data_IF_360596716224
#
_entry.id   IF_360596716224
#
_cell.length_a   1.000
_cell.length_b   1.000
_cell.length_c   1.000
_cell.angle_alpha   90.00
_cell.angle_beta   90.00
_cell.angle_gamma   90.00
#
_symmetry.space_group_name_H-M   'P 1'
#
loop_
_entity.id
_entity.type
_entity.pdbx_description
1 polymer ?
#
# COMPACT_ATOMS: atom_id res chain seq x y z
N UNK A 1 5.14 24.43 -54.81
CA UNK A 1 4.04 23.38 -53.74
C UNK A 1 3.41 22.36 -54.35
N UNK A 2 4.27 21.31 -53.64
CA UNK A 2 3.05 20.38 -52.69
C UNK A 2 3.59 19.82 -51.99
N UNK A 3 2.94 19.59 -50.60
CA UNK A 3 2.97 18.54 -49.75
C UNK A 3 4.07 18.04 -48.51
N UNK A 4 4.24 18.60 -47.95
CA UNK A 4 5.03 18.04 -46.33
C UNK A 4 4.69 16.68 -46.23
N UNK A 5 6.41 16.15 -46.28
CA UNK A 5 6.26 14.86 -45.73
C UNK A 5 5.94 14.71 -44.31
N UNK A 6 5.08 13.81 -44.17
CA UNK A 6 4.59 13.35 -42.90
C UNK A 6 5.95 12.63 -42.20
N UNK A 7 6.56 12.70 -41.43
CA UNK A 7 8.01 12.14 -41.01
C UNK A 7 6.95 11.59 -39.98
N UNK A 8 6.70 9.93 -39.51
CA UNK A 8 6.99 9.20 -38.51
C UNK A 8 7.66 9.44 -37.84
N UNK A 9 6.67 10.48 -36.26
CA UNK A 9 7.61 10.21 -35.02
C UNK A 9 7.25 9.39 -34.07
N UNK A 10 7.77 8.10 -34.57
CA UNK A 10 7.64 6.98 -33.19
C UNK A 10 7.71 7.61 -32.21
N UNK A 11 6.29 7.46 -31.12
CA UNK A 11 6.24 7.87 -29.73
C UNK A 11 7.65 7.47 -29.60
N UNK A 12 8.32 8.37 -27.97
CA UNK A 12 9.21 7.97 -27.37
C UNK A 12 8.20 6.81 -26.44
N UNK A 13 9.11 5.41 -26.06
CA UNK A 13 8.58 4.36 -24.93
C UNK A 13 8.52 5.64 -23.69
N UNK A 14 7.12 5.10 -22.72
CA UNK A 14 7.52 5.99 -21.96
C UNK A 14 8.28 5.43 -21.07
N UNK A 15 9.40 5.89 -20.87
CA UNK A 15 10.78 5.90 -20.01
C UNK A 15 10.12 5.68 -18.99
N UNK A 16 9.93 4.20 -18.28
CA UNK A 16 9.48 3.79 -17.41
C UNK A 16 10.51 4.43 -16.12
N UNK A 17 10.78 5.69 -15.66
CA UNK A 17 11.32 5.81 -14.66
C UNK A 17 10.39 5.22 -13.50
N UNK A 18 10.05 4.03 -13.49
CA UNK A 18 9.28 2.89 -12.03
C UNK A 18 9.07 4.16 -11.46
N UNK A 19 7.67 4.08 -10.97
CA UNK A 19 7.31 4.77 -10.31
C UNK A 19 7.82 4.88 -9.17
N UNK A 20 7.71 5.25 -7.57
CA UNK A 20 8.30 4.58 -6.28
C UNK A 20 6.42 4.30 -6.10
N UNK A 21 6.20 3.68 -6.75
CA UNK A 21 4.50 3.20 -6.89
C UNK A 21 4.16 3.08 -5.87
N UNK A 22 3.60 3.81 -4.75
CA UNK A 22 3.06 3.72 -3.83
C UNK A 22 1.55 3.66 -3.71
N UNK A 23 1.39 1.59 -3.44
CA UNK A 23 0.30 1.18 -3.89
C UNK A 23 -0.97 1.68 -2.47
N UNK A 24 -1.62 2.39 -2.54
CA UNK A 24 -2.50 2.67 -1.15
C UNK A 24 -3.73 1.62 -1.66
N UNK A 25 -4.37 0.50 -0.75
CA UNK A 25 -5.45 0.22 -0.68
C UNK A 25 -6.48 0.10 0.28
N UNK A 26 -7.42 0.09 0.51
CA UNK A 26 -8.55 -0.11 1.58
C UNK A 26 -8.60 -1.58 1.88
N UNK A 27 -8.64 -1.76 3.53
CA UNK A 27 -8.74 -3.03 4.20
C UNK A 27 -9.59 -2.65 5.42
N UNK A 28 -10.10 -3.69 5.65
CA UNK A 28 -10.73 -3.81 7.44
C UNK A 28 -10.11 -4.92 8.12
N UNK A 29 -9.75 -4.13 9.51
CA UNK A 29 -9.61 -5.35 10.28
C UNK A 29 -10.37 -5.61 11.16
N UNK A 30 -10.69 -7.29 11.02
CA UNK A 30 -12.03 -8.08 11.60
C UNK A 30 -11.50 -8.60 12.65
N UNK A 31 -10.24 -9.13 12.63
CA UNK A 31 -10.19 -9.48 14.50
C UNK A 31 -8.71 -8.43 14.99
N UNK A 32 -8.57 -8.07 16.15
CA UNK A 32 -7.43 -7.25 16.34
C UNK A 32 -6.20 -7.45 16.26
N UNK A 33 -5.44 -6.71 15.41
CA UNK A 33 -4.20 -7.11 14.79
C UNK A 33 -3.15 -6.85 16.01
N UNK A 34 -2.39 -7.68 16.32
CA UNK A 34 -1.75 -7.64 16.83
C UNK A 34 -0.09 -7.57 16.26
N UNK A 35 0.75 -6.67 16.79
CA UNK A 35 2.02 -5.99 16.03
C UNK A 35 3.01 -6.13 16.95
N UNK A 36 4.29 -5.66 16.45
CA UNK A 36 5.43 -5.29 17.41
C UNK A 36 5.69 -3.94 17.17
N UNK A 37 5.81 -2.77 17.41
CA UNK A 37 6.44 -1.06 16.95
C UNK A 37 7.89 -1.29 17.20
N UNK A 38 8.55 -0.06 16.92
CA UNK A 38 9.95 0.33 16.70
C UNK A 38 10.35 -0.21 17.51
N UNK A 39 10.17 0.22 19.22
CA UNK A 39 10.52 -0.25 20.31
C UNK A 39 10.05 -1.53 21.11
N UNK A 40 10.07 -2.49 19.73
CA UNK A 40 9.84 -3.71 20.42
C UNK A 40 8.69 -4.25 21.60
N UNK A 41 7.37 -3.01 21.40
CA UNK A 41 6.21 -3.42 21.98
C UNK A 41 5.21 -4.00 21.27
N UNK A 42 4.79 -4.58 22.33
CA UNK A 42 3.80 -5.24 21.46
C UNK A 42 2.50 -4.08 21.65
N UNK A 43 1.62 -4.04 19.84
CA UNK A 43 0.76 -2.90 20.21
C UNK A 43 -0.43 -3.85 19.71
N UNK A 44 -2.01 -3.19 19.67
CA UNK A 44 -2.88 -3.59 18.61
C UNK A 44 -3.08 -2.39 17.63
N UNK A 45 -3.70 -2.99 16.61
CA UNK A 45 -5.27 -2.28 15.60
C UNK A 45 -6.37 -2.85 15.71
N UNK A 46 -7.22 -1.87 16.45
CA UNK A 46 -8.40 -1.95 16.28
C UNK A 46 -9.28 -2.47 15.16
N UNK A 47 -10.49 -3.31 15.73
CA UNK A 47 -11.31 -3.64 14.17
C UNK A 47 -11.98 -2.26 14.01
N UNK A 48 -12.00 -2.50 12.55
CA UNK A 48 -12.83 -1.74 12.08
C UNK A 48 -11.70 -1.38 10.44
N UNK A 49 -12.28 -0.08 9.55
CA UNK A 49 -11.09 0.32 8.35
C UNK A 49 -10.29 0.95 8.78
N UNK A 50 -9.45 0.50 7.32
CA UNK A 50 -7.87 0.90 7.66
C UNK A 50 -7.42 0.88 5.85
N UNK A 51 -6.06 1.89 5.95
CA UNK A 51 -5.56 2.01 4.76
C UNK A 51 -4.35 0.86 4.65
N UNK A 52 -4.00 0.70 3.83
CA UNK A 52 -2.90 0.01 3.65
C UNK A 52 -2.00 0.66 2.88
N UNK A 53 -0.83 1.13 2.88
CA UNK A 53 -0.32 1.52 1.82
C UNK A 53 1.18 0.60 1.59
N UNK A 54 1.39 0.24 0.81
CA UNK A 54 2.56 -0.69 -0.02
C UNK A 54 4.14 0.38 -0.16
N UNK A 55 4.54 0.33 0.73
CA UNK A 55 5.79 1.56 -0.41
C UNK A 55 6.69 0.24 -0.75
N UNK A 56 7.65 0.83 -2.16
CA UNK A 56 9.04 0.03 -2.36
C UNK A 56 9.38 -0.38 -1.09
N UNK A 57 9.56 -1.80 -1.33
CA UNK A 57 10.44 -2.13 0.45
C UNK A 57 9.74 -3.35 1.12
N UNK A 58 10.21 -4.00 1.90
CA UNK A 58 9.85 -5.11 3.03
C UNK A 58 8.53 -4.34 4.27
N UNK A 59 8.40 -3.06 4.18
CA UNK A 59 7.14 -2.56 5.27
C UNK A 59 6.11 -2.31 4.19
N UNK A 60 5.12 -2.35 5.03
CA UNK A 60 3.58 -1.50 4.86
C UNK A 60 2.81 -0.37 5.84
N UNK A 61 3.01 0.40 5.53
CA UNK A 61 2.48 1.70 6.46
C UNK A 61 0.35 0.93 6.66
N UNK A 62 0.30 0.51 7.91
CA UNK A 62 -1.69 0.85 8.08
C UNK A 62 -1.48 1.94 8.48
N UNK A 63 -2.65 2.63 8.21
CA UNK A 63 -3.31 3.51 8.81
C UNK A 63 -4.77 3.27 8.99
N UNK A 64 -5.28 3.65 10.08
CA UNK A 64 -6.81 3.26 11.18
C UNK A 64 -6.94 4.42 11.94
N UNK A 65 -8.41 4.23 12.06
CA UNK A 65 -9.29 5.09 12.75
C UNK A 65 -10.23 6.17 11.95
N UNK A 66 -10.86 6.82 12.71
CA UNK A 66 -12.27 7.02 11.55
C UNK A 66 -11.55 8.31 10.86
N UNK A 67 -10.35 8.99 10.61
CA UNK A 67 -9.52 9.97 9.78
C UNK A 67 -8.54 9.69 9.97
N UNK A 68 -7.97 8.02 9.92
CA UNK A 68 -6.17 8.23 10.40
C UNK A 68 -5.36 8.62 11.08
N UNK A 69 -6.02 9.08 12.11
CA UNK A 69 -5.39 9.14 13.02
C UNK A 69 -4.03 8.60 14.14
N UNK A 70 -4.49 7.40 13.35
CA UNK A 70 -3.56 6.23 13.91
C UNK A 70 -2.28 5.52 12.64
N UNK A 71 -1.42 5.60 12.68
CA UNK A 71 -0.51 4.57 11.93
C UNK A 71 0.88 4.09 12.32
N UNK A 72 1.22 2.70 11.84
CA UNK A 72 2.19 1.89 12.25
C UNK A 72 3.03 1.63 10.72
N UNK A 73 4.14 1.24 11.10
CA UNK A 73 4.95 1.12 9.86
C UNK A 73 5.05 -1.09 10.04
N UNK A 74 4.45 -2.15 9.63
CA UNK A 74 4.87 -3.15 9.65
C UNK A 74 5.51 -4.17 8.79
N UNK A 75 6.07 -5.18 9.00
CA UNK A 75 6.59 -5.42 7.78
C UNK A 75 5.71 -6.58 7.03
N UNK A 76 5.55 -6.40 5.83
CA UNK A 76 5.29 -7.07 4.58
C UNK A 76 4.43 -8.29 5.35
N UNK A 77 5.25 -9.00 5.87
CA UNK A 77 5.18 -10.55 5.95
C UNK A 77 3.59 -10.10 7.21
N UNK A 78 3.81 -9.72 8.16
CA UNK A 78 2.87 -9.55 9.30
C UNK A 78 1.43 -9.10 8.59
N UNK A 79 1.50 -8.34 7.43
CA UNK A 79 0.18 -7.78 6.81
C UNK A 79 -1.03 -9.53 5.99
N UNK A 80 0.69 -9.84 5.40
CA UNK A 80 -0.08 -10.65 4.40
C UNK A 80 -0.41 -12.40 5.77
N UNK A 81 0.55 -12.41 6.85
CA UNK A 81 0.05 -13.44 7.47
C UNK A 81 -1.73 -13.00 8.20
N UNK A 82 -1.70 -11.82 8.67
CA UNK A 82 -3.07 -11.06 8.86
C UNK A 82 -4.11 -11.36 8.26
N UNK A 83 -3.61 -11.35 6.36
CA UNK A 83 -4.82 -11.62 5.49
C UNK A 83 -4.82 -12.88 5.66
N UNK A 84 -4.16 -14.10 5.46
CA UNK A 84 -4.48 -15.34 5.96
C UNK A 84 -4.74 -15.77 7.13
N UNK A 85 -4.89 -15.18 8.12
CA UNK A 85 -5.50 -15.39 9.60
C UNK A 85 -6.92 -15.23 9.48
N UNK A 86 -7.00 -14.18 8.51
CA UNK A 86 -8.73 -13.55 8.57
C UNK A 86 -8.66 -12.80 9.33
N UNK A 87 -7.42 -11.73 9.65
CA UNK A 87 -7.78 -11.03 10.88
C UNK A 87 -7.46 -9.23 9.75
N UNK A 88 -7.52 -9.36 8.74
CA UNK A 88 -7.45 -8.46 7.76
C UNK A 88 -7.92 -8.71 6.42
N UNK A 89 -8.69 -8.22 6.19
CA UNK A 89 -9.17 -8.25 4.54
C UNK A 89 -8.94 -6.89 3.70
N UNK A 90 -8.45 -7.34 2.71
CA UNK A 90 -8.37 -6.35 1.74
C UNK A 90 -9.64 -5.97 0.65
N UNK A 91 -9.73 -4.76 0.63
CA UNK A 91 -10.97 -4.31 -0.28
C UNK A 91 -10.64 -3.44 -1.24
N UNK A 92 -11.32 -3.73 -1.96
CA UNK A 92 -11.04 -3.29 -3.95
C UNK A 92 -11.68 -2.04 -3.81
#
# INVERSE_FOLDING_TARGET
MPNHHFVDQTAPAPCATSPLERITRRARVIKPLTYRNSAGRKKIVPIGPCLIEHSPGTHVDIVWGASGQHSAQLPKEAIENAEADGQLVLLE
#
